data_IF_906986216643
#
_entry.id   IF_906986216643
#
_cell.length_a   1.000
_cell.length_b   1.000
_cell.length_c   1.000
_cell.angle_alpha   90.00
_cell.angle_beta   90.00
_cell.angle_gamma   90.00
#
_symmetry.space_group_name_H-M   'P 1'
#
loop_
_entity.id
_entity.type
_entity.pdbx_description
1 polymer ?
#
# COMPACT_ATOMS: atom_id res chain seq x y z
N UNK A 1 -4.00 -22.38 -20.09
CA UNK A 1 -3.05 -21.62 -20.80
C UNK A 1 -4.45 -20.45 -20.99
N UNK A 2 -3.59 -19.29 -20.65
CA UNK A 2 -4.11 -17.78 -20.76
C UNK A 2 -4.20 -17.40 -22.20
N UNK A 3 -5.64 -17.43 -22.62
CA UNK A 3 -5.93 -17.35 -23.91
C UNK A 3 -5.09 -15.45 -24.71
N UNK A 4 -4.70 -16.05 -25.79
CA UNK A 4 -3.96 -14.44 -26.73
C UNK A 4 -4.80 -13.31 -26.31
N UNK A 5 -5.57 -13.18 -25.58
CA UNK A 5 -6.21 -11.76 -25.58
C UNK A 5 -6.02 -11.64 -24.17
N UNK A 6 -6.10 -12.56 -23.37
CA UNK A 6 -5.78 -12.08 -21.97
C UNK A 6 -3.90 -11.98 -21.24
N UNK A 7 -3.24 -12.29 -22.45
CA UNK A 7 -2.06 -12.19 -22.42
C UNK A 7 -1.78 -10.35 -23.03
N UNK A 8 -2.28 -10.01 -23.22
CA UNK A 8 -2.62 -8.83 -23.44
C UNK A 8 -2.76 -7.65 -22.65
N UNK A 9 -3.56 -8.23 -21.69
CA UNK A 9 -4.04 -7.43 -20.56
C UNK A 9 -3.21 -7.72 -19.02
N UNK A 10 -2.30 -8.79 -19.13
CA UNK A 10 -1.27 -8.74 -18.14
C UNK A 10 0.20 -8.37 -18.08
N UNK A 11 0.70 -7.57 -17.03
CA UNK A 11 1.97 -6.96 -16.97
C UNK A 11 3.08 -8.14 -17.36
N UNK A 12 4.32 -7.72 -18.08
CA UNK A 12 5.11 -8.57 -18.40
C UNK A 12 5.96 -8.81 -17.05
N UNK A 13 6.20 -10.10 -16.94
CA UNK A 13 7.18 -10.63 -15.88
C UNK A 13 8.81 -10.61 -16.64
N UNK A 14 9.43 -10.23 -16.09
CA UNK A 14 11.23 -10.68 -16.23
C UNK A 14 11.33 -11.78 -15.93
N UNK A 15 12.52 -12.40 -16.86
CA UNK A 15 13.01 -13.49 -16.45
C UNK A 15 13.69 -13.83 -15.63
N UNK A 16 13.30 -14.71 -13.81
CA UNK A 16 13.52 -15.47 -12.71
C UNK A 16 14.81 -15.15 -12.38
N UNK A 17 16.21 -14.86 -13.53
CA UNK A 17 17.48 -14.89 -13.67
C UNK A 17 18.08 -13.73 -13.45
N UNK A 18 17.37 -12.80 -14.62
CA UNK A 18 17.82 -11.43 -14.69
C UNK A 18 16.79 -10.73 -13.84
N UNK A 19 16.03 -10.58 -13.06
CA UNK A 19 15.40 -9.75 -12.62
C UNK A 19 15.64 -9.54 -11.17
N UNK A 20 15.60 -8.35 -11.07
CA UNK A 20 16.02 -7.48 -9.56
C UNK A 20 14.58 -6.89 -8.89
N UNK A 21 13.74 -7.62 -8.81
CA UNK A 21 12.73 -7.07 -7.99
C UNK A 21 13.13 -6.76 -6.47
N UNK A 22 12.46 -5.43 -5.97
CA UNK A 22 12.80 -4.65 -4.87
C UNK A 22 11.02 -4.42 -3.86
N UNK A 23 11.52 -4.51 -2.62
CA UNK A 23 10.09 -4.19 -1.98
C UNK A 23 10.72 -3.72 -0.64
N UNK A 24 9.91 -2.95 0.02
CA UNK A 24 10.20 -2.19 1.24
C UNK A 24 8.99 -2.25 2.16
N UNK A 25 9.20 -2.39 2.94
CA UNK A 25 8.63 -2.35 4.30
C UNK A 25 9.12 -1.23 5.08
N UNK A 26 8.34 -0.54 5.45
CA UNK A 26 8.44 0.59 6.48
C UNK A 26 7.33 -0.07 8.09
N UNK A 27 8.16 -0.40 9.21
CA UNK A 27 7.23 0.04 10.07
C UNK A 27 7.82 0.34 11.23
N UNK A 28 6.78 1.32 11.67
CA UNK A 28 6.85 1.82 13.26
C UNK A 28 6.22 1.22 14.21
N UNK A 29 6.73 0.30 15.62
CA UNK A 29 5.97 -0.40 16.52
C UNK A 29 6.19 0.95 17.96
N UNK A 30 7.27 1.39 18.23
CA UNK A 30 7.03 2.06 19.42
C UNK A 30 7.52 3.27 18.90
N UNK A 31 6.87 4.71 19.71
CA UNK A 31 6.80 5.92 19.42
C UNK A 31 6.61 6.49 20.51
N UNK A 32 7.39 7.78 20.89
CA UNK A 32 7.66 8.86 21.96
C UNK A 32 6.51 9.29 22.88
N UNK A 33 5.28 9.14 22.21
CA UNK A 33 4.00 9.52 22.54
C UNK A 33 2.51 8.68 22.34
N UNK A 34 2.45 7.61 21.22
CA UNK A 34 1.53 7.18 21.18
C UNK A 34 2.16 5.29 21.65
N UNK A 35 0.90 4.93 22.20
CA UNK A 35 1.13 3.62 22.49
C UNK A 35 1.80 2.20 21.12
N UNK A 36 2.68 1.09 22.09
CA UNK A 36 3.41 0.47 21.28
C UNK A 36 1.98 -0.14 20.38
N UNK A 37 2.37 -0.71 19.17
CA UNK A 37 2.12 -1.46 18.17
C UNK A 37 2.51 -3.32 18.40
N UNK A 38 2.15 -3.61 19.67
CA UNK A 38 2.38 -4.83 19.81
C UNK A 38 2.18 -5.64 18.91
N UNK A 39 2.97 -6.99 18.52
CA UNK A 39 2.77 -7.90 17.59
C UNK A 39 2.80 -7.49 16.14
N UNK A 40 3.56 -6.14 15.94
CA UNK A 40 4.09 -5.81 14.45
C UNK A 40 5.05 -6.55 14.02
N UNK A 41 6.08 -6.71 15.25
CA UNK A 41 7.27 -7.85 14.85
C UNK A 41 6.89 -9.29 13.81
N UNK A 42 5.63 -9.78 13.96
CA UNK A 42 4.92 -10.66 13.58
C UNK A 42 4.54 -10.80 12.20
N UNK A 43 4.21 -9.22 12.34
CA UNK A 43 3.61 -8.68 10.87
C UNK A 43 4.72 -8.51 9.69
N UNK A 44 5.62 -7.80 10.43
CA UNK A 44 7.32 -7.72 9.34
C UNK A 44 7.54 -8.88 9.30
N UNK A 45 7.72 -10.13 9.78
CA UNK A 45 8.51 -10.95 9.44
C UNK A 45 7.46 -11.74 8.58
N UNK A 46 6.28 -12.19 8.68
CA UNK A 46 5.55 -12.77 7.59
C UNK A 46 5.48 -11.84 6.54
N UNK A 47 5.41 -10.45 5.84
CA UNK A 47 5.45 -9.68 5.26
C UNK A 47 6.60 -9.68 4.05
N UNK A 48 7.76 -10.04 5.11
CA UNK A 48 9.10 -9.89 4.64
C UNK A 48 9.55 -11.76 3.92
N UNK A 49 8.53 -12.50 4.68
CA UNK A 49 8.49 -14.34 4.02
C UNK A 49 7.83 -14.16 3.08
N UNK A 50 6.77 -13.63 3.20
CA UNK A 50 6.10 -13.46 1.73
C UNK A 50 6.53 -13.03 0.66
N UNK A 51 7.16 -11.73 0.39
CA UNK A 51 7.02 -10.82 -0.44
C UNK A 51 8.70 -11.69 -1.03
N UNK A 52 9.73 -12.42 -0.10
CA UNK A 52 10.71 -13.41 -0.25
C UNK A 52 10.10 -14.09 -0.96
N UNK A 53 9.37 -15.24 -0.54
CA UNK A 53 8.78 -16.04 -1.18
C UNK A 53 8.36 -15.77 -3.20
N UNK A 54 7.83 -14.62 -2.72
CA UNK A 54 7.15 -13.92 -4.03
C UNK A 54 8.49 -13.63 -5.04
N UNK A 55 9.92 -13.66 -4.82
CA UNK A 55 11.13 -13.40 -5.44
C UNK A 55 11.30 -11.79 -5.47
N UNK A 56 11.16 -10.98 -4.48
CA UNK A 56 11.54 -9.83 -4.30
C UNK A 56 12.51 -9.72 -3.00
N UNK A 57 13.61 -9.08 -3.09
CA UNK A 57 14.61 -8.37 -2.20
C UNK A 57 14.06 -7.35 -1.23
N UNK A 58 13.94 -7.23 -0.46
CA UNK A 58 12.76 -7.10 0.76
C UNK A 58 13.87 -6.28 1.89
N UNK A 59 13.88 -4.74 1.82
CA UNK A 59 14.12 -3.81 2.65
C UNK A 59 13.61 -3.72 3.87
N UNK A 60 13.83 -3.62 5.20
CA UNK A 60 12.89 -3.47 6.31
C UNK A 60 13.80 -1.97 6.94
N UNK A 61 12.58 -1.17 6.95
CA UNK A 61 12.80 0.16 8.07
C UNK A 61 11.73 0.01 9.13
N UNK A 62 12.25 0.13 9.78
CA UNK A 62 12.17 0.73 11.42
C UNK A 62 12.01 1.64 12.33
N UNK A 63 11.52 2.68 13.57
CA UNK A 63 11.17 3.94 13.87
C UNK A 63 11.51 5.15 13.24
N UNK A 64 10.93 5.52 12.33
CA UNK A 64 11.30 6.41 11.60
C UNK A 64 10.09 7.86 11.90
N UNK A 65 10.46 9.12 11.86
CA UNK A 65 9.65 9.83 11.84
C UNK A 65 9.40 10.09 10.41
N UNK A 66 8.16 10.97 9.99
CA UNK A 66 7.39 11.16 8.93
C UNK A 66 8.70 11.42 7.38
N UNK A 67 9.74 12.42 8.45
CA UNK A 67 10.78 12.85 7.66
C UNK A 67 11.89 11.78 7.44
N UNK A 68 11.77 11.09 8.14
CA UNK A 68 12.80 9.64 7.66
C UNK A 68 11.89 8.44 6.95
N UNK A 69 10.79 8.74 6.93
CA UNK A 69 10.16 7.69 6.24
C UNK A 69 9.51 8.39 4.88
N UNK A 70 10.03 9.67 4.73
CA UNK A 70 10.10 10.52 3.25
C UNK A 70 11.49 10.03 2.66
N UNK A 71 12.37 10.32 3.56
CA UNK A 71 13.92 10.05 2.87
C UNK A 71 14.00 8.70 2.44
N UNK A 72 13.73 7.56 3.08
CA UNK A 72 13.86 6.27 2.87
C UNK A 72 12.56 5.74 1.63
N UNK A 73 11.62 6.54 1.35
CA UNK A 73 11.15 6.25 0.09
C UNK A 73 11.60 7.04 -0.79
N UNK A 74 12.18 8.13 -0.75
CA UNK A 74 13.00 8.82 -2.08
C UNK A 74 14.07 7.82 -2.48
N UNK A 75 14.60 7.51 -1.44
CA UNK A 75 15.97 6.62 -1.22
C UNK A 75 15.43 5.23 -2.15
N UNK A 76 14.65 4.77 -1.71
CA UNK A 76 14.25 3.46 -2.51
C UNK A 76 13.95 3.62 -3.54
N UNK A 77 12.83 4.87 -4.19
CA UNK A 77 12.23 5.00 -5.45
C UNK A 77 13.57 5.10 -6.53
N UNK A 78 14.86 5.64 -6.05
CA UNK A 78 15.86 6.09 -6.77
C UNK A 78 16.71 5.00 -7.04
N UNK A 79 16.59 3.43 -6.55
CA UNK A 79 17.33 2.53 -6.75
C UNK A 79 17.73 1.69 -8.52
N UNK A 80 18.71 1.96 -8.70
CA UNK A 80 19.40 1.00 -9.80
C UNK A 80 18.45 0.01 -10.15
N UNK A 81 18.07 -1.29 -9.30
CA UNK A 81 18.05 -2.27 -9.41
C UNK A 81 16.15 -2.25 -10.33
N UNK A 82 15.59 -1.08 -9.61
CA UNK A 82 14.33 -1.15 -10.29
C UNK A 82 14.33 -1.18 -11.72
N UNK A 83 15.20 -0.68 -12.83
CA UNK A 83 15.36 -0.88 -14.10
C UNK A 83 15.11 -1.87 -14.30
N UNK A 84 15.98 -3.18 -13.88
CA UNK A 84 16.01 -4.70 -14.22
C UNK A 84 14.61 -5.34 -13.16
N UNK A 85 13.89 -4.40 -12.74
CA UNK A 85 12.83 -5.26 -12.30
C UNK A 85 11.66 -5.03 -13.48
N UNK A 86 10.74 -5.71 -12.82
CA UNK A 86 8.85 -5.52 -13.60
C UNK A 86 7.91 -4.81 -12.45
N UNK A 87 8.29 -4.88 -11.05
CA UNK A 87 7.36 -4.38 -9.89
C UNK A 87 7.78 -4.50 -8.93
N UNK A 88 6.89 -3.53 -7.80
CA UNK A 88 7.82 -3.53 -6.25
C UNK A 88 6.12 -3.43 -5.44
N UNK A 89 6.56 -3.53 -4.03
CA UNK A 89 5.82 -3.66 -3.38
C UNK A 89 5.92 -2.49 -2.31
N UNK A 90 5.03 -1.73 -1.58
CA UNK A 90 5.14 -0.69 -0.81
C UNK A 90 4.57 -1.41 0.57
N UNK A 91 5.15 -2.07 2.12
CA UNK A 91 4.34 -1.90 2.76
C UNK A 91 4.73 -0.70 3.79
N UNK A 92 3.34 -0.05 4.37
CA UNK A 92 3.67 0.87 4.92
C UNK A 92 2.54 0.52 6.08
N UNK A 93 3.11 0.43 7.70
CA UNK A 93 2.37 -0.49 8.84
C UNK A 93 2.83 1.10 9.90
N UNK A 94 2.32 1.10 10.44
CA UNK A 94 1.91 2.65 11.55
C UNK A 94 0.90 2.80 12.45
N UNK A 95 1.02 3.69 13.36
CA UNK A 95 -0.37 4.52 13.57
C UNK A 95 -0.81 5.50 12.57
N UNK A 96 -2.52 5.66 12.44
CA UNK A 96 -2.48 6.51 11.00
C UNK A 96 -3.64 7.33 11.38
N UNK A 97 -3.74 8.84 11.20
CA UNK A 97 -4.62 9.68 11.06
C UNK A 97 -5.22 10.04 9.82
N UNK A 98 -6.22 10.53 9.92
CA UNK A 98 -7.56 11.00 8.43
C UNK A 98 -5.83 10.96 7.45
N UNK A 99 -4.94 12.30 7.73
CA UNK A 99 -3.95 12.98 6.83
C UNK A 99 -2.99 11.99 6.42
N UNK A 100 -2.87 11.15 7.00
CA UNK A 100 -1.53 10.50 6.85
C UNK A 100 -1.13 9.32 7.95
N UNK A 101 0.17 8.68 7.48
CA UNK A 101 0.55 7.87 8.76
C UNK A 101 1.61 8.40 9.71
N UNK A 102 1.78 8.01 10.93
CA UNK A 102 2.45 8.51 12.09
C UNK A 102 3.94 8.14 11.97
N UNK A 103 4.87 9.07 11.84
CA UNK A 103 5.83 8.78 12.56
C UNK A 103 5.91 8.48 14.15
N UNK A 104 7.52 8.47 14.43
CA UNK A 104 7.59 7.98 15.51
C UNK A 104 7.29 9.28 17.09
N UNK A 105 7.57 10.16 16.52
CA UNK A 105 7.57 11.22 17.23
C UNK A 105 6.65 12.35 17.08
N UNK A 106 5.43 11.48 16.45
CA UNK A 106 3.73 12.27 16.84
C UNK A 106 3.22 12.28 18.00
N UNK A 107 2.59 13.42 18.13
CA UNK A 107 1.85 14.24 19.25
C UNK A 107 0.44 14.91 18.82
N UNK A 108 -0.26 15.33 19.46
CA UNK A 108 -1.19 16.58 19.12
C UNK A 108 -0.46 17.78 18.40
N UNK A 109 0.65 18.11 19.80
CA UNK A 109 1.55 18.95 19.59
C UNK A 109 2.53 19.03 18.28
N UNK A 110 2.96 18.21 17.94
CA UNK A 110 3.85 17.71 17.16
C UNK A 110 3.17 16.76 15.75
N UNK A 111 2.73 17.46 14.84
CA UNK A 111 2.03 17.15 13.47
C UNK A 111 3.18 16.03 12.67
N UNK A 112 3.92 14.89 13.28
CA UNK A 112 5.26 14.07 12.77
C UNK A 112 4.20 12.91 11.74
N UNK A 113 3.98 13.41 10.80
CA UNK A 113 2.80 12.41 9.81
C UNK A 113 3.43 12.66 8.15
N UNK A 114 3.00 11.44 7.71
CA UNK A 114 3.78 11.05 6.51
C UNK A 114 2.65 11.64 5.68
N UNK A 115 1.67 12.54 4.66
CA UNK A 115 0.74 12.30 3.98
C UNK A 115 0.53 11.31 2.92
N UNK A 116 -0.46 10.28 3.21
CA UNK A 116 -0.83 9.25 2.05
C UNK A 116 -0.34 9.22 0.58
N UNK A 117 -0.72 10.91 0.38
CA UNK A 117 -0.45 11.18 -0.65
C UNK A 117 1.10 11.39 -1.64
N UNK A 118 1.99 11.34 -1.05
CA UNK A 118 3.43 11.95 -0.66
C UNK A 118 4.04 10.52 -1.10
N UNK A 119 3.65 9.16 -0.90
CA UNK A 119 3.88 7.96 -1.50
C UNK A 119 3.69 7.68 -2.94
N UNK A 120 2.59 8.24 -3.17
CA UNK A 120 2.08 8.23 -5.10
C UNK A 120 2.76 9.39 -5.60
N UNK A 121 3.35 10.19 -4.94
CA UNK A 121 3.78 11.65 -5.73
C UNK A 121 5.25 11.40 -6.02
N UNK A 122 5.87 10.30 -4.89
CA UNK A 122 7.42 9.85 -4.95
C UNK A 122 7.50 8.99 -5.80
N UNK A 123 6.35 7.88 -6.40
CA UNK A 123 6.61 6.75 -7.00
C UNK A 123 5.71 6.85 -8.59
N UNK A 124 5.51 7.67 -8.58
CA UNK A 124 4.63 8.30 -9.93
C UNK A 124 5.58 8.05 -11.19
N UNK A 125 5.41 8.15 -12.66
CA UNK A 125 5.85 8.30 -13.98
C UNK A 125 6.77 9.50 -14.01
N UNK A 126 6.68 10.42 -13.45
CA UNK A 126 7.54 11.41 -13.32
C UNK A 126 8.78 11.18 -12.88
N UNK A 127 8.91 10.74 -11.27
CA UNK A 127 9.91 10.61 -10.09
C UNK A 127 10.54 9.85 -9.88
N UNK A 128 9.57 8.60 -10.57
CA UNK A 128 10.34 6.97 -10.34
C UNK A 128 10.09 6.52 -11.92
N UNK A 129 11.17 6.97 -12.58
CA UNK A 129 11.26 6.76 -14.15
C UNK A 129 11.55 5.25 -14.52
N UNK A 130 12.36 4.29 -13.14
CA UNK A 130 12.64 3.04 -13.38
C UNK A 130 11.46 2.44 -13.16
N UNK A 131 10.43 2.81 -12.44
CA UNK A 131 8.71 1.70 -11.99
C UNK A 131 7.88 2.31 -13.22
N UNK A 132 8.56 3.20 -14.41
CA UNK A 132 6.90 3.46 -15.19
C UNK A 132 6.87 2.28 -15.67
N UNK A 133 5.28 2.39 -15.95
CA UNK A 133 4.15 1.07 -16.39
C UNK A 133 4.65 0.06 -16.21
N UNK A 134 5.15 0.14 -14.87
CA UNK A 134 5.41 -1.58 -13.98
C UNK A 134 4.42 -1.71 -12.77
N UNK A 135 3.58 -2.60 -12.44
CA UNK A 135 3.01 -2.09 -11.36
C UNK A 135 3.63 -1.82 -9.73
N UNK A 136 2.70 -0.90 -9.38
CA UNK A 136 3.41 -0.31 -7.71
C UNK A 136 2.65 -0.64 -6.76
N UNK A 137 2.62 -1.68 -6.30
CA UNK A 137 1.60 -2.25 -4.79
C UNK A 137 1.37 -2.04 -3.35
N UNK A 138 0.96 -0.85 -3.10
CA UNK A 138 1.33 -0.36 -1.71
C UNK A 138 0.07 -1.25 -0.63
N UNK A 139 0.82 -1.39 0.28
CA UNK A 139 -0.12 -2.00 1.30
C UNK A 139 -0.20 -0.94 2.74
N UNK A 140 -1.03 -0.83 2.99
CA UNK A 140 -0.98 0.72 4.52
C UNK A 140 -1.77 -0.12 5.30
N UNK A 141 -1.22 -0.49 6.48
CA UNK A 141 -1.52 -0.84 7.94
C UNK A 141 -1.70 0.00 8.91
N UNK A 142 -2.61 1.19 8.53
CA UNK A 142 -2.74 2.24 9.55
C UNK A 142 -4.44 2.19 9.53
N UNK A 143 -4.36 3.14 10.63
CA UNK A 143 -6.31 3.92 10.99
C UNK A 143 -6.19 4.63 10.19
N UNK A 144 -7.30 5.23 9.62
CA UNK A 144 -7.71 6.18 8.67
C UNK A 144 -8.26 7.58 9.38
N UNK A 145 -8.40 7.18 11.04
CA UNK A 145 -9.85 7.71 11.82
C UNK A 145 -9.95 7.14 13.19
N UNK A 146 -11.04 7.51 13.83
CA UNK A 146 -11.40 7.12 15.06
C UNK A 146 -12.52 6.25 15.55
N UNK A 147 -13.41 6.22 14.06
CA UNK A 147 -14.39 5.30 13.82
C UNK A 147 -14.10 3.51 14.65
N UNK A 148 -14.99 3.19 15.30
CA UNK A 148 -14.80 1.48 15.35
C UNK A 148 -15.12 0.90 13.82
N UNK A 149 -15.64 1.14 12.74
CA UNK A 149 -16.06 0.97 11.60
C UNK A 149 -17.08 0.30 11.67
N UNK A 150 -17.91 -0.16 12.80
CA UNK A 150 -19.00 -1.06 12.88
C UNK A 150 -20.50 0.27 13.13
N UNK A 151 -21.35 0.35 12.14
CA UNK A 151 -22.43 1.03 12.41
C UNK A 151 -23.70 -0.41 12.37
N UNK A 152 -25.17 -0.03 13.30
CA UNK A 152 -26.17 -0.89 13.11
C UNK A 152 -26.79 -0.26 12.02
N UNK A 153 -26.77 -0.75 10.45
CA UNK A 153 -27.41 -0.97 9.34
C UNK A 153 -29.42 -0.93 9.71
N UNK A 154 -30.03 -0.12 9.87
CA UNK A 154 -31.65 -0.79 9.86
C UNK A 154 -31.88 -0.33 8.25
N UNK A 155 -32.53 -0.82 7.33
CA UNK A 155 -33.19 -1.22 6.25
C UNK A 155 -34.10 0.33 6.15
N UNK A 156 -34.15 1.55 6.70
CA UNK A 156 -34.91 2.78 6.68
C UNK A 156 -33.75 3.22 5.83
N UNK A 157 -34.80 3.84 4.22
CA UNK A 157 -33.95 5.09 3.30
C UNK A 157 -34.21 6.38 4.09
N UNK A 158 -32.73 6.59 4.07
CA UNK A 158 -32.95 8.41 3.50
C UNK A 158 -31.57 9.00 3.08
N UNK A 159 -31.87 9.62 1.56
CA UNK A 159 -31.22 10.09 0.77
C UNK A 159 -30.43 11.29 1.67
N UNK A 160 -29.12 11.28 1.06
CA UNK A 160 -28.15 12.79 0.93
C UNK A 160 -27.36 12.11 -0.07
N UNK A 161 -27.48 13.44 -1.12
CA UNK A 161 -26.29 13.73 -2.02
C UNK A 161 -25.37 14.56 -1.50
N UNK A 162 -24.24 14.51 -1.94
CA UNK A 162 -23.26 15.92 -2.18
C UNK A 162 -22.67 15.24 -3.60
N UNK A 163 -22.14 16.76 -4.34
CA UNK A 163 -22.24 16.51 -5.79
C UNK A 163 -20.41 17.28 -5.77
N UNK A 164 -20.06 16.49 -6.62
CA UNK A 164 -18.08 17.49 -7.22
C UNK A 164 -18.91 17.58 -8.04
N UNK A 165 -18.10 19.14 -8.48
CA UNK A 165 -18.55 19.53 -10.07
C UNK A 165 -16.51 19.30 -10.54
N UNK A 166 -16.46 18.72 -11.82
CA UNK A 166 -15.24 18.82 -12.87
C UNK A 166 -15.10 20.11 -13.65
N UNK A 167 -14.44 20.65 -13.58
CA UNK A 167 -14.38 21.73 -14.58
C UNK A 167 -12.77 21.27 -15.32
N UNK A 168 -13.12 20.98 -16.74
CA UNK A 168 -12.10 20.70 -18.03
C UNK A 168 -11.57 21.74 -18.60
N UNK A 169 -10.11 21.34 -17.94
CA UNK A 169 -9.05 22.43 -18.84
C UNK A 169 -8.71 21.91 -20.07
N UNK A 170 -9.15 22.52 -21.46
CA UNK A 170 -9.19 22.52 -22.55
C UNK A 170 -7.24 23.00 -23.21
N UNK A 171 -6.70 22.04 -23.46
CA UNK A 171 -5.37 22.28 -24.09
C UNK A 171 -4.64 21.93 -25.44
N UNK A 172 -4.86 22.73 -25.98
CA UNK A 172 -3.99 21.84 -27.53
C UNK A 172 -2.30 21.52 -27.67
N UNK A 173 -2.18 20.94 -28.89
CA UNK A 173 -0.95 20.30 -29.18
C UNK A 173 0.35 20.70 -28.92
N UNK A 174 0.93 20.21 -28.54
CA UNK A 174 2.75 20.07 -29.27
C UNK A 174 3.16 19.36 -28.97
N UNK A 175 4.32 18.64 -29.46
CA UNK A 175 5.01 17.19 -30.03
C UNK A 175 5.47 16.36 -28.96
N UNK A 176 4.82 16.44 -27.45
CA UNK A 176 5.40 15.47 -26.24
C UNK A 176 4.38 14.15 -25.84
N UNK A 177 5.26 13.05 -25.52
CA UNK A 177 4.72 11.93 -25.34
C UNK A 177 4.06 12.01 -23.91
N UNK A 178 2.30 12.22 -24.35
CA UNK A 178 1.54 12.34 -23.04
C UNK A 178 1.77 10.92 -22.41
N UNK A 179 2.57 11.25 -20.61
CA UNK A 179 2.32 9.87 -19.84
C UNK A 179 1.37 10.38 -19.08
N UNK A 180 0.64 9.66 -18.46
CA UNK A 180 0.14 9.86 -17.12
C UNK A 180 0.43 9.26 -15.85
N UNK A 181 0.52 10.69 -15.68
CA UNK A 181 1.40 11.13 -14.21
C UNK A 181 1.37 10.00 -13.21
N UNK A 182 -0.05 9.36 -12.63
CA UNK A 182 -0.34 8.69 -11.87
C UNK A 182 -0.95 7.35 -12.48
N UNK A 183 -0.30 6.10 -12.57
CA UNK A 183 -0.33 4.65 -13.77
C UNK A 183 0.07 3.87 -12.82
N UNK A 184 -0.28 2.79 -13.15
CA UNK A 184 0.14 1.34 -12.56
C UNK A 184 0.18 1.14 -11.02
N UNK A 185 -0.70 1.93 -10.33
CA UNK A 185 -0.87 1.57 -8.81
C UNK A 185 -1.70 1.06 -8.60
N UNK A 186 -1.89 -0.03 -6.95
CA UNK A 186 -3.07 -0.40 -6.44
C UNK A 186 -2.54 0.29 -4.81
N UNK A 187 -3.41 0.44 -4.47
CA UNK A 187 -3.16 0.71 -3.15
C UNK A 187 -4.91 -0.33 -1.76
N UNK A 188 -4.20 -0.78 -1.22
CA UNK A 188 -4.70 -1.94 -0.16
C UNK A 188 -4.50 -1.33 1.13
N UNK A 189 -5.47 -0.49 2.08
CA UNK A 189 -5.84 -0.52 3.11
C UNK A 189 -6.78 -1.27 4.12
N UNK A 190 -5.78 -1.41 5.17
CA UNK A 190 -6.67 -1.65 6.04
C UNK A 190 -7.76 -1.48 6.96
N UNK A 191 -8.00 -0.29 6.77
CA UNK A 191 -9.48 0.50 6.84
C UNK A 191 -9.68 1.31 6.32
N UNK A 192 -11.36 1.41 5.90
CA UNK A 192 -11.65 2.84 5.25
C UNK A 192 -11.34 3.84 5.95
N UNK A 193 -11.23 5.33 5.16
CA UNK A 193 -11.58 6.27 5.57
C UNK A 193 -12.38 6.62 7.31
N UNK A 194 -11.65 7.25 8.05
CA UNK A 194 -12.60 7.31 9.54
C UNK A 194 -12.50 6.07 10.28
N UNK A 195 -12.10 5.01 9.88
CA UNK A 195 -12.01 3.66 10.83
C UNK A 195 -10.98 3.26 11.48
N UNK A 196 -10.90 2.43 11.87
CA UNK A 196 -9.53 2.00 13.20
C UNK A 196 -9.14 0.78 12.27
N UNK A 197 -7.94 0.06 12.77
CA UNK A 197 -7.42 -1.17 12.23
C UNK A 197 -7.14 -2.27 13.18
N UNK A 198 -7.75 -3.62 13.01
CA UNK A 198 -7.88 -4.99 14.44
C UNK A 198 -6.22 -4.92 14.66
N UNK A 199 -5.91 -5.49 15.46
CA UNK A 199 -4.69 -6.55 16.19
C UNK A 199 -5.26 -7.35 17.36
N UNK A 200 -4.64 -8.50 17.13
CA UNK A 200 -4.13 -9.05 18.20
C UNK A 200 -2.90 -9.24 19.16
N UNK A 201 -2.30 -8.05 19.86
CA UNK A 201 -1.59 -8.90 20.52
C UNK A 201 -0.45 -9.19 20.29
N UNK A 202 -0.53 -10.62 20.50
CA UNK A 202 0.59 -11.36 20.25
C UNK A 202 0.45 -12.19 18.87
N UNK A 203 -0.11 -11.90 17.64
CA UNK A 203 -0.47 -12.56 16.47
C UNK A 203 -0.41 -11.48 15.38
N UNK A 204 -0.50 -9.89 15.52
CA UNK A 204 -0.07 -9.20 14.87
C UNK A 204 -1.49 -8.67 13.88
N UNK A 205 -1.58 -8.20 13.45
CA UNK A 205 -2.69 -7.08 12.48
C UNK A 205 -3.65 -8.52 12.06
N UNK A 206 -4.46 -8.54 12.13
CA UNK A 206 -5.43 -9.17 11.31
C UNK A 206 -5.85 -9.08 10.07
N UNK A 207 -5.94 -7.84 8.86
CA UNK A 207 -5.34 -7.98 7.71
C UNK A 207 -4.28 -8.35 7.35
N UNK A 208 -2.95 -7.92 8.10
CA UNK A 208 -1.64 -8.60 7.48
C UNK A 208 -1.57 -10.02 7.93
N UNK A 209 -2.63 -10.73 8.58
CA UNK A 209 -2.58 -12.37 8.50
C UNK A 209 -3.41 -12.86 7.57
N UNK A 210 -4.45 -11.82 7.57
CA UNK A 210 -5.32 -12.54 6.20
C UNK A 210 -4.70 -12.15 4.64
N UNK A 211 -3.99 -11.00 4.75
CA UNK A 211 -3.56 -11.10 3.43
C UNK A 211 -2.26 -12.11 3.04
N UNK A 212 -1.80 -12.06 4.30
CA UNK A 212 -0.43 -13.57 3.90
C UNK A 212 -1.24 -14.89 3.38
N UNK A 213 -2.16 -14.94 4.29
CA UNK A 213 -3.22 -16.58 4.10
C UNK A 213 -3.47 -16.57 2.34
N UNK A 214 -4.08 -15.31 2.10
CA UNK A 214 -4.87 -15.22 1.05
C UNK A 214 -3.46 -14.94 -0.37
N UNK A 215 -2.38 -14.56 -0.26
CA UNK A 215 -1.78 -14.69 -0.96
C UNK A 215 -1.21 -15.81 -1.46
N UNK A 216 -0.76 -16.67 -0.19
CA UNK A 216 0.08 -17.70 -0.08
C UNK A 216 -0.74 -19.31 -0.80
N UNK A 217 -2.41 -18.58 -0.69
CA UNK A 217 -3.32 -19.86 -1.36
C UNK A 217 -3.89 -19.76 -2.75
N UNK A 218 -3.85 -18.51 -3.48
CA UNK A 218 -3.86 -17.73 -4.07
C UNK A 218 -3.33 -16.60 -5.43
N UNK A 219 -2.11 -16.81 -4.54
CA UNK A 219 -1.38 -16.44 -6.05
C UNK A 219 -0.97 -16.97 -6.64
N UNK A 220 -1.07 -17.62 -6.70
CA UNK A 220 -0.29 -18.80 -8.06
C UNK A 220 -1.71 -18.91 -9.07
N UNK A 221 -3.15 -18.76 -9.02
CA UNK A 221 -3.75 -19.37 -9.31
C UNK A 221 -5.50 -17.57 -9.92
N UNK A 222 -4.68 -16.73 -9.30
CA UNK A 222 -5.63 -15.47 -9.10
C UNK A 222 -4.54 -14.81 -9.43
N UNK A 223 -5.11 -13.27 -10.06
CA UNK A 223 -4.28 -12.28 -10.29
C UNK A 223 -4.69 -10.74 -9.05
N UNK A 224 -3.66 -10.11 -8.96
CA UNK A 224 -3.61 -9.49 -8.04
C UNK A 224 -4.91 -9.15 -7.14
N UNK A 225 -5.69 -8.33 -7.81
CA UNK A 225 -6.97 -7.73 -7.50
C UNK A 225 -7.94 -8.74 -7.20
N UNK A 226 -7.87 -10.27 -7.57
CA UNK A 226 -8.43 -11.17 -7.24
C UNK A 226 -7.84 -11.68 -5.82
N UNK A 227 -6.49 -11.58 -5.63
CA UNK A 227 -6.56 -11.65 -4.01
C UNK A 227 -7.16 -11.15 -3.28
N UNK A 228 -6.68 -9.86 -3.34
CA UNK A 228 -7.74 -8.49 -2.52
C UNK A 228 -8.51 -8.76 -2.54
N UNK A 229 -9.72 -9.37 -3.35
CA UNK A 229 -11.58 -9.30 -3.46
C UNK A 229 -11.50 -10.40 -2.04
N UNK A 230 -10.10 -11.38 -1.99
CA UNK A 230 -10.46 -12.78 -1.37
C UNK A 230 -10.10 -12.09 0.14
N UNK A 231 -9.36 -11.13 0.30
CA UNK A 231 -9.05 -10.68 1.14
C UNK A 231 -10.21 -9.94 2.68
N UNK A 232 -10.70 -8.83 1.45
CA UNK A 232 -12.06 -8.69 1.83
C UNK A 232 -12.97 -9.81 2.09
N UNK A 233 -13.45 -10.29 1.61
CA UNK A 233 -14.29 -11.70 1.34
C UNK A 233 -13.60 -12.38 2.62
N UNK A 234 -13.04 -12.47 3.27
CA UNK A 234 -12.67 -13.19 4.37
C UNK A 234 -12.94 -12.73 6.01
N UNK A 235 -13.53 -11.38 5.68
CA UNK A 235 -13.73 -10.11 6.76
C UNK A 235 -15.52 -10.54 6.75
N UNK A 236 -16.03 -10.86 5.96
CA UNK A 236 -17.19 -10.88 5.31
C UNK A 236 -18.26 -11.92 6.89
N UNK A 237 -17.29 -12.91 6.84
CA UNK A 237 -17.99 -14.55 7.53
C UNK A 237 -17.20 -13.94 8.96
N UNK A 238 -18.50 -13.99 9.82
CA UNK A 238 -18.25 -14.07 11.84
C UNK A 238 -17.11 -15.10 12.04
#
# INVERSE_FOLDING_TARGET
KLSKKEAAEIYPIMERNDRTRLALIICNIEFDHLPPRNGAETDIAGMKNLLEGLGYSVDVKQKLTAEGMESELRAFASRPEHKSSDSTFLVLMSHGILSGICGTAFSPENQDVLPYDTVFQIFNNINCHNLRDKPKVIIIQACRGENLGEAWVSDSKAASADSFSHQPLLLERDAIHRVHVEKDFVAFCSSTPHNVSWRHVTKGSLFIAQLITCFQKYSWCNHLIEVFQKVQQSFEKP
#
